data_IF_441898962669
#
_entry.id   IF_441898962669
#
_cell.length_a   1.000
_cell.length_b   1.000
_cell.length_c   1.000
_cell.angle_alpha   90.00
_cell.angle_beta   90.00
_cell.angle_gamma   90.00
#
_symmetry.space_group_name_H-M   'P 1'
#
loop_
_entity.id
_entity.type
_entity.pdbx_description
1 polymer ?
#
# COMPACT_ATOMS: atom_id res chain seq x y z
N UNK A 1 -12.84 18.10 -27.35
CA UNK A 1 -12.87 16.46 -26.56
C UNK A 1 -13.04 17.10 -25.33
N UNK A 2 -14.29 16.44 -24.00
CA UNK A 2 -13.81 16.89 -22.95
C UNK A 2 -13.08 16.04 -21.96
N UNK A 3 -12.04 16.59 -21.87
CA UNK A 3 -10.82 16.31 -20.33
C UNK A 3 -11.76 16.08 -19.60
N UNK A 4 -11.78 14.68 -18.90
CA UNK A 4 -12.04 14.22 -17.93
C UNK A 4 -11.67 15.11 -16.67
N UNK A 5 -11.59 15.59 -15.55
CA UNK A 5 -11.08 15.93 -14.61
C UNK A 5 -10.15 15.37 -13.87
N UNK A 6 -9.16 15.32 -13.56
CA UNK A 6 -8.11 14.18 -12.97
C UNK A 6 -8.74 14.12 -11.06
N UNK A 7 -8.29 12.43 -11.03
CA UNK A 7 -8.91 12.45 -9.51
C UNK A 7 -7.71 12.56 -8.79
N UNK A 8 -7.58 13.54 -7.63
CA UNK A 8 -6.65 13.24 -6.98
C UNK A 8 -6.89 12.62 -5.82
N UNK A 9 -5.26 11.47 -5.26
CA UNK A 9 -4.91 11.52 -3.99
C UNK A 9 -3.80 11.93 -3.35
N UNK A 10 -3.85 11.75 -1.60
CA UNK A 10 -2.51 12.05 -0.81
C UNK A 10 -1.59 11.43 -0.69
N UNK A 11 -0.26 11.27 -0.82
CA UNK A 11 0.58 10.72 -0.72
C UNK A 11 1.08 11.07 0.62
N UNK A 12 1.10 9.80 1.70
CA UNK A 12 1.33 10.43 3.00
C UNK A 12 2.73 10.99 3.11
N UNK A 13 3.82 10.49 2.34
CA UNK A 13 5.20 11.32 2.14
C UNK A 13 5.27 13.13 1.42
N UNK A 14 4.36 13.10 1.38
CA UNK A 14 3.76 14.67 1.30
C UNK A 14 4.13 15.98 2.69
N UNK A 15 3.49 14.76 3.97
CA UNK A 15 3.66 15.22 5.51
C UNK A 15 3.85 13.96 6.30
N UNK A 16 5.61 13.70 6.22
CA UNK A 16 5.99 12.43 6.71
C UNK A 16 6.16 12.34 8.47
N UNK A 17 5.69 13.71 8.99
CA UNK A 17 6.16 14.01 10.42
C UNK A 17 4.39 13.53 11.25
N UNK A 18 3.13 13.71 10.25
CA UNK A 18 1.76 13.84 10.93
C UNK A 18 1.60 12.34 10.77
N UNK A 19 0.96 12.02 12.06
CA UNK A 19 0.60 10.49 12.06
C UNK A 19 -0.69 10.66 11.33
N UNK A 20 -1.18 9.06 11.14
CA UNK A 20 -2.20 8.86 10.32
C UNK A 20 -3.56 9.43 10.57
N UNK A 21 -4.04 9.52 11.67
CA UNK A 21 -5.10 10.26 11.94
C UNK A 21 -4.99 12.10 11.56
N UNK A 22 -3.91 12.63 12.13
CA UNK A 22 -4.23 14.39 11.30
C UNK A 22 -3.65 14.15 9.80
N UNK A 23 -3.25 13.18 9.26
CA UNK A 23 -2.84 13.01 8.10
C UNK A 23 -4.27 12.94 7.47
N UNK A 24 -5.11 11.96 7.72
CA UNK A 24 -6.78 11.85 6.94
C UNK A 24 -7.09 13.41 7.59
N UNK A 25 -7.38 13.63 8.33
CA UNK A 25 -7.83 14.86 8.57
C UNK A 25 -7.17 15.85 7.56
N UNK A 26 -6.26 15.97 7.39
CA UNK A 26 -5.92 17.34 6.06
C UNK A 26 -6.26 16.33 5.19
N UNK A 27 -6.12 15.23 4.54
CA UNK A 27 -6.89 15.23 3.25
C UNK A 27 -8.37 15.99 2.87
N UNK A 28 -9.01 15.47 4.12
CA UNK A 28 -10.27 15.99 4.18
C UNK A 28 -10.47 17.08 4.03
N UNK A 29 -9.53 18.31 5.12
CA UNK A 29 -9.65 20.00 5.34
C UNK A 29 -9.07 20.18 3.83
N UNK A 30 -8.30 19.23 2.53
CA UNK A 30 -7.64 19.91 1.56
C UNK A 30 -8.80 19.16 0.28
N UNK A 31 -10.17 19.13 0.64
CA UNK A 31 -11.42 18.29 -0.17
C UNK A 31 -10.92 17.52 -1.14
N UNK A 32 -9.81 16.38 -0.87
CA UNK A 32 -9.61 15.10 -0.62
C UNK A 32 -10.10 14.15 -0.52
N UNK A 33 -10.31 13.07 -1.23
CA UNK A 33 -11.43 11.87 -0.85
C UNK A 33 -10.57 10.58 -1.00
N UNK A 34 -9.24 10.73 -1.36
CA UNK A 34 -8.45 9.52 -1.16
C UNK A 34 -6.94 9.67 -0.83
N UNK A 35 -6.12 8.32 -0.25
CA UNK A 35 -4.58 8.61 0.39
C UNK A 35 -4.14 7.37 -0.05
N UNK A 36 -3.03 7.49 -0.03
CA UNK A 36 -1.96 6.71 0.08
C UNK A 36 -1.28 6.77 1.36
N UNK A 37 -1.26 5.16 2.33
CA UNK A 37 -0.72 5.52 3.10
C UNK A 37 0.63 4.83 3.34
N UNK A 38 1.73 4.97 3.83
CA UNK A 38 3.20 4.46 4.03
C UNK A 38 3.65 3.47 5.01
N UNK A 39 3.93 2.59 4.77
CA UNK A 39 4.61 1.76 6.07
C UNK A 39 6.30 2.14 6.33
N UNK A 40 6.81 2.95 5.37
CA UNK A 40 8.16 3.38 5.45
C UNK A 40 8.69 4.88 6.05
N UNK A 41 7.41 5.54 6.65
CA UNK A 41 7.53 6.70 7.72
C UNK A 41 7.61 6.54 8.95
N UNK A 42 8.44 7.19 10.08
CA UNK A 42 8.31 6.88 11.30
C UNK A 42 7.61 7.20 11.65
N UNK A 43 6.45 8.26 10.93
CA UNK A 43 5.18 8.49 11.85
C UNK A 43 3.94 7.59 11.45
N UNK A 44 4.64 6.41 10.76
CA UNK A 44 3.38 5.19 10.34
C UNK A 44 2.81 4.53 11.04
N UNK A 45 1.37 3.86 11.14
CA UNK A 45 0.74 3.34 11.82
C UNK A 45 0.80 1.89 11.53
N UNK A 46 1.64 1.10 10.80
CA UNK A 46 2.13 -0.22 10.16
C UNK A 46 3.18 -0.61 11.80
N UNK A 47 4.48 0.30 11.44
CA UNK A 47 5.58 0.72 12.34
C UNK A 47 5.17 0.58 14.03
N UNK A 48 4.18 1.21 13.90
CA UNK A 48 3.84 1.82 15.25
C UNK A 48 3.06 0.79 16.32
N UNK A 49 2.54 0.07 15.17
CA UNK A 49 1.94 -1.20 15.89
C UNK A 49 0.33 -1.11 15.83
N UNK A 50 -0.11 -0.04 15.34
CA UNK A 50 -1.95 0.75 15.24
C UNK A 50 -2.24 -0.93 14.40
N UNK A 51 -3.35 -0.86 15.17
CA UNK A 51 -3.89 -2.00 14.76
C UNK A 51 -4.85 -1.51 13.25
N UNK A 52 -4.62 -2.32 12.26
CA UNK A 52 -5.78 -2.30 11.36
C UNK A 52 -6.63 -1.58 11.07
N UNK A 53 -7.39 -2.27 12.50
CA UNK A 53 -8.88 -1.99 12.54
C UNK A 53 -9.50 -0.50 12.83
N UNK A 54 -8.27 0.60 13.13
CA UNK A 54 -8.27 1.77 14.00
C UNK A 54 -7.63 2.48 12.96
N UNK A 55 -6.99 2.16 12.20
CA UNK A 55 -6.56 2.83 10.95
C UNK A 55 -7.89 3.01 10.30
N UNK A 56 -8.56 1.96 9.71
CA UNK A 56 -10.10 1.74 9.14
C UNK A 56 -10.88 2.65 9.80
N UNK A 57 -11.07 2.76 11.13
CA UNK A 57 -12.08 3.55 11.70
C UNK A 57 -11.98 4.86 11.45
N UNK A 58 -10.15 5.56 11.74
CA UNK A 58 -9.63 6.95 11.67
C UNK A 58 -10.26 7.21 9.63
N UNK A 59 -10.12 6.39 8.77
CA UNK A 59 -10.39 6.62 7.43
C UNK A 59 -11.84 6.67 7.66
N UNK A 60 -12.23 5.98 7.83
CA UNK A 60 -14.20 6.53 8.00
C UNK A 60 -14.67 7.46 8.59
N UNK A 61 -14.27 7.66 9.48
CA UNK A 61 -14.24 8.82 10.76
C UNK A 61 -13.88 10.43 9.69
N UNK A 62 -12.47 10.24 9.04
CA UNK A 62 -12.43 11.66 8.20
C UNK A 62 -13.41 11.55 6.70
N UNK A 63 -13.65 10.65 6.66
CA UNK A 63 -14.70 10.17 5.12
C UNK A 63 -13.48 10.18 4.17
N UNK A 64 -12.30 9.39 4.17
CA UNK A 64 -11.38 9.39 3.32
C UNK A 64 -11.22 7.69 2.54
N UNK A 65 -11.08 7.70 1.77
CA UNK A 65 -10.82 6.46 1.29
C UNK A 65 -9.23 5.54 0.86
N UNK A 66 -8.59 4.86 1.85
CA UNK A 66 -7.39 3.97 1.39
C UNK A 66 -6.94 3.47 0.34
N UNK A 67 -6.62 4.09 -0.86
CA UNK A 67 -6.63 3.34 -2.17
C UNK A 67 -5.13 3.07 -2.29
N UNK A 68 -4.01 2.93 -1.45
CA UNK A 68 -2.91 2.17 -1.57
C UNK A 68 -2.17 2.01 0.10
N UNK A 69 -1.83 0.61 0.11
CA UNK A 69 -0.65 1.03 1.70
C UNK A 69 1.02 0.66 0.46
N UNK A 70 1.80 1.74 0.70
CA UNK A 70 2.80 1.61 0.41
C UNK A 70 4.18 1.50 1.23
N UNK A 71 5.00 0.33 1.47
CA UNK A 71 5.12 -0.36 0.40
C UNK A 71 5.42 -1.94 0.40
N UNK A 72 5.72 -2.78 0.06
CA UNK A 72 6.60 -4.16 -0.22
C UNK A 72 7.60 -3.87 -0.93
N UNK A 73 8.83 -3.55 -0.49
CA UNK A 73 10.21 -3.39 -1.54
C UNK A 73 10.60 -4.77 -1.67
N UNK A 74 11.53 -4.28 -3.06
CA UNK A 74 12.50 -5.66 -3.35
C UNK A 74 11.63 -6.94 -3.57
N UNK A 75 9.99 -6.62 -4.25
CA UNK A 75 9.34 -7.76 -3.90
C UNK A 75 9.65 -8.99 -5.14
N UNK A 76 10.49 -8.84 -5.79
CA UNK A 76 11.77 -9.72 -6.93
C UNK A 76 12.59 -10.20 -6.05
N UNK A 77 12.99 -10.11 -5.30
CA UNK A 77 13.78 -10.94 -4.25
C UNK A 77 13.04 -12.45 -3.10
N UNK A 78 12.03 -13.28 -3.85
CA UNK A 78 11.48 -13.93 -3.17
C UNK A 78 12.02 -15.00 -2.65
N UNK A 79 11.82 -15.02 -1.68
CA UNK A 79 12.64 -15.86 -0.48
C UNK A 79 10.99 -16.05 0.52
N UNK A 80 11.19 -17.10 1.09
CA UNK A 80 9.90 -17.48 2.74
C UNK A 80 9.79 -16.32 3.32
N UNK A 81 10.97 -16.04 3.58
CA UNK A 81 10.89 -14.41 4.89
C UNK A 81 10.03 -13.49 4.00
N UNK A 82 10.40 -12.88 2.94
CA UNK A 82 9.96 -12.80 2.17
C UNK A 82 8.51 -12.53 1.62
N UNK A 83 7.82 -13.87 1.08
CA UNK A 83 6.83 -14.49 1.35
C UNK A 83 5.77 -14.08 2.69
N UNK A 84 6.18 -14.64 3.77
CA UNK A 84 5.74 -14.14 4.99
C UNK A 84 5.29 -12.36 5.17
N UNK A 85 6.64 -12.01 5.06
CA UNK A 85 6.31 -10.19 5.16
C UNK A 85 5.13 -9.61 4.09
N UNK A 86 5.03 -10.30 2.94
CA UNK A 86 4.20 -10.09 1.66
C UNK A 86 2.96 -10.48 2.60
N UNK A 87 2.78 -11.44 3.06
CA UNK A 87 1.01 -12.09 3.49
C UNK A 87 0.92 -11.22 4.74
N UNK A 88 1.72 -11.21 5.42
CA UNK A 88 0.96 -9.97 6.80
C UNK A 88 0.68 -8.20 6.39
N UNK A 89 1.76 -8.14 5.62
CA UNK A 89 1.38 -6.53 4.88
C UNK A 89 -0.21 -6.89 3.29
N UNK A 90 -0.21 -7.78 3.67
CA UNK A 90 -1.42 -7.64 2.43
C UNK A 90 -2.60 -8.06 3.33
N UNK A 91 -1.96 -8.82 4.42
CA UNK A 91 -3.71 -8.71 5.40
C UNK A 91 -3.79 -7.49 5.88
N UNK A 92 -2.77 -6.69 6.47
CA UNK A 92 -2.63 -5.57 6.82
C UNK A 92 -3.53 -4.71 6.22
N UNK A 93 -3.20 -4.96 5.05
CA UNK A 93 -3.29 -3.65 4.27
C UNK A 93 -5.08 -4.00 4.17
N UNK A 94 -5.57 -4.68 3.67
CA UNK A 94 -7.31 -5.64 3.08
C UNK A 94 -7.67 -5.40 4.66
N UNK A 95 -7.37 -5.43 6.35
CA UNK A 95 -7.72 -5.51 7.39
C UNK A 95 -7.90 -3.71 7.71
N UNK A 96 -7.05 -3.15 7.46
CA UNK A 96 -7.13 -1.41 7.49
C UNK A 96 -8.39 -0.74 6.10
N UNK A 97 -8.63 -1.62 5.13
CA UNK A 97 -9.52 -1.17 3.93
C UNK A 97 -8.54 -0.75 2.89
N UNK A 98 -7.36 -0.77 2.82
CA UNK A 98 -6.95 -0.02 1.49
C UNK A 98 -6.90 -1.04 0.11
N UNK A 99 -7.07 -0.54 -0.88
CA UNK A 99 -7.79 -1.12 -2.00
C UNK A 99 -6.75 -1.88 -2.27
N UNK A 100 -5.55 -1.58 -2.03
CA UNK A 100 -3.97 -2.11 -3.43
C UNK A 100 -2.81 -2.03 -2.41
N UNK A 101 -1.79 -3.20 -2.59
CA UNK A 101 -0.70 -3.24 -1.62
C UNK A 101 0.26 -3.05 -3.32
N UNK A 102 0.70 -1.78 -2.80
CA UNK A 102 2.05 -1.33 -3.84
C UNK A 102 3.72 -2.43 -3.79
N UNK A 103 4.11 -3.06 -4.76
CA UNK A 103 4.67 -3.82 -4.93
C UNK A 103 6.32 -2.74 -5.69
N UNK A 104 6.93 -2.63 -5.00
CA UNK A 104 8.24 -2.47 -5.46
C UNK A 104 9.27 -3.12 -5.52
N UNK A 105 10.41 -3.29 -6.81
CA UNK A 105 11.13 -3.99 -7.25
C UNK A 105 12.71 -3.42 -6.43
N UNK A 106 13.30 -4.41 -6.68
CA UNK A 106 14.63 -4.38 -6.48
C UNK A 106 15.11 -2.92 -7.75
N UNK A 107 15.33 -2.00 -7.38
CA UNK A 107 15.89 -1.03 -7.91
C UNK A 107 17.76 -0.10 -7.72
N UNK A 108 18.72 -1.44 -7.85
CA UNK A 108 20.14 -1.19 -7.65
C UNK A 108 20.76 -0.95 -8.42
N UNK A 109 20.52 -0.52 -9.86
CA UNK A 109 21.16 -0.79 -11.10
C UNK A 109 21.67 -2.43 -11.48
N UNK A 110 21.69 -2.95 -11.13
CA UNK A 110 21.86 -4.78 -11.44
C UNK A 110 20.41 -4.97 -12.60
N UNK A 111 19.48 -4.46 -12.37
CA UNK A 111 18.09 -4.41 -13.34
C UNK A 111 18.40 -4.51 -14.75
N UNK A 112 19.19 -4.36 -15.52
CA UNK A 112 19.59 -3.98 -17.41
C UNK A 112 19.72 -5.55 -18.11
N UNK A 113 19.48 -6.28 -17.17
CA UNK A 113 20.24 -7.84 -17.83
C UNK A 113 18.54 -8.60 -17.91
N UNK A 114 18.49 -9.58 -18.52
CA UNK A 114 17.48 -10.71 -18.91
C UNK A 114 16.43 -11.49 -17.97
N UNK A 115 17.58 -12.30 -17.02
CA UNK A 115 17.39 -12.39 -15.75
C UNK A 115 16.50 -11.87 -14.92
N UNK A 116 17.30 -10.42 -14.51
CA UNK A 116 16.28 -9.24 -13.88
C UNK A 116 15.06 -9.63 -13.98
N UNK A 117 14.91 -9.45 -15.74
CA UNK A 117 13.61 -8.71 -16.29
C UNK A 117 12.51 -10.42 -15.80
N UNK A 118 13.47 -11.59 -16.19
CA UNK A 118 12.29 -12.66 -15.75
C UNK A 118 12.13 -12.63 -13.96
N UNK A 119 13.11 -12.26 -13.04
CA UNK A 119 12.83 -12.34 -11.73
C UNK A 119 11.43 -11.51 -11.85
N UNK A 120 12.03 -10.23 -12.29
CA UNK A 120 10.36 -9.30 -12.27
C UNK A 120 9.06 -10.27 -12.77
N UNK A 121 9.51 -10.51 -13.76
CA UNK A 121 7.74 -11.48 -14.31
C UNK A 121 7.30 -12.35 -12.97
N UNK A 122 8.34 -13.54 -12.27
CA UNK A 122 8.01 -14.36 -11.29
C UNK A 122 7.53 -13.57 -10.40
N UNK A 123 8.69 -12.78 -9.88
CA UNK A 123 7.97 -12.31 -8.50
C UNK A 123 6.52 -11.30 -8.43
N UNK A 124 6.25 -10.99 -9.45
CA UNK A 124 4.92 -10.41 -9.85
C UNK A 124 3.29 -11.28 -9.70
N UNK A 125 3.59 -12.67 -10.34
CA UNK A 125 2.91 -13.60 -10.08
C UNK A 125 3.28 -14.68 -9.00
N UNK A 126 4.02 -14.52 -8.22
CA UNK A 126 3.73 -14.70 -6.83
C UNK A 126 3.54 -13.45 -5.65
N UNK A 127 3.66 -12.23 -5.82
CA UNK A 127 3.40 -11.11 -5.05
C UNK A 127 1.82 -10.95 -5.41
N UNK A 128 1.08 -11.23 -6.49
CA UNK A 128 -0.17 -11.39 -7.41
C UNK A 128 -0.73 -12.80 -6.60
N UNK A 129 0.14 -13.54 -6.51
CA UNK A 129 -0.62 -14.88 -5.78
C UNK A 129 -1.03 -14.84 -4.73
N UNK A 130 0.27 -14.09 -3.86
CA UNK A 130 -0.01 -14.50 -2.30
C UNK A 130 -0.99 -13.16 -1.94
N UNK A 131 -1.04 -11.69 -2.84
CA UNK A 131 -1.73 -10.74 -2.91
C UNK A 131 -2.96 -11.45 -3.10
N UNK A 132 -3.23 -11.82 -4.19
CA UNK A 132 -4.73 -12.23 -4.23
C UNK A 132 -5.27 -13.40 -3.85
N UNK A 133 -4.93 -14.60 -3.52
CA UNK A 133 -5.28 -15.38 -2.47
C UNK A 133 -5.77 -14.97 -1.17
N UNK A 134 -5.55 -14.10 -0.58
CA UNK A 134 -6.11 -13.36 0.20
C UNK A 134 -7.68 -12.01 -0.20
N UNK A 135 -7.09 -11.46 -1.37
CA UNK A 135 -7.80 -9.87 -1.35
C UNK A 135 -9.08 -10.32 -2.24
N UNK A 136 -9.27 -11.32 -3.17
CA UNK A 136 -10.02 -11.97 -4.14
C UNK A 136 -11.46 -12.81 -3.15
N UNK A 137 -10.45 -13.57 -2.33
CA UNK A 137 -11.55 -14.48 -1.38
C UNK A 137 -12.27 -13.46 -0.40
N UNK A 138 -12.31 -12.51 -0.08
CA UNK A 138 -12.85 -11.64 0.58
C UNK A 138 -13.45 -11.00 0.61
N UNK A 139 -13.53 -10.40 -1.11
CA UNK A 139 -14.52 -9.19 -1.77
C UNK A 139 -15.82 -9.64 -1.95
N UNK A 140 -16.47 -11.09 -1.66
CA UNK A 140 -17.24 -11.94 -1.59
C UNK A 140 -18.42 -12.15 -0.34
N UNK A 141 -17.98 -11.33 0.90
CA UNK A 141 -18.50 -10.90 1.79
C UNK A 141 -19.77 -9.85 2.25
#
# INVERSE_FOLDING_TARGET
MRQASPRFALDHMAVPRLDVRAFFTLARDLGLTEVDIRNDLCSNPVARGMPAADVRSAATEAGVTIISVNALRRFNEWTPVREAEASKLADYAAACGAKTLVLVPVNDGSGANAICRGRLRAGRRRGVHAASIDFMARDRG
#
